data_IF_263121761106
#
_entry.id   IF_263121761106
#
_cell.length_a   1.000
_cell.length_b   1.000
_cell.length_c   1.000
_cell.angle_alpha   90.00
_cell.angle_beta   90.00
_cell.angle_gamma   90.00
#
_symmetry.space_group_name_H-M   'P 1'
#
loop_
_entity.id
_entity.type
_entity.pdbx_description
1 polymer ?
#
# COMPACT_ATOMS: atom_id res chain seq x y z
N UNK A 1 -2.06 12.13 25.94
CA UNK A 1 -2.73 10.58 24.96
C UNK A 1 -2.32 10.91 23.14
N UNK A 2 -2.74 12.18 22.81
CA UNK A 2 -2.66 12.76 21.28
C UNK A 2 -1.04 12.45 20.25
N UNK A 3 -0.44 13.34 21.24
CA UNK A 3 1.46 13.18 20.84
C UNK A 3 1.43 11.44 20.36
N UNK A 4 0.64 10.38 22.09
CA UNK A 4 1.53 9.15 21.35
C UNK A 4 0.74 8.73 20.26
N UNK A 5 -0.35 9.18 19.52
CA UNK A 5 -1.18 8.12 19.08
C UNK A 5 -0.63 8.88 17.41
N UNK A 6 -0.33 9.88 17.17
CA UNK A 6 0.56 10.34 16.67
C UNK A 6 1.97 10.01 16.04
N UNK A 7 2.73 9.41 17.50
CA UNK A 7 4.00 8.91 16.95
C UNK A 7 3.94 7.66 16.55
N UNK A 8 2.75 6.89 16.97
CA UNK A 8 2.37 5.68 16.83
C UNK A 8 1.94 5.60 15.08
N UNK A 9 1.16 6.50 14.87
CA UNK A 9 0.74 6.69 13.61
C UNK A 9 1.49 6.90 12.42
N UNK A 10 2.79 7.35 13.12
CA UNK A 10 4.01 7.72 11.92
C UNK A 10 4.41 6.77 11.83
N UNK A 11 5.02 6.12 13.01
CA UNK A 11 6.08 5.17 12.68
C UNK A 11 5.50 3.65 12.26
N UNK A 12 3.97 3.35 12.64
CA UNK A 12 3.77 2.48 11.48
C UNK A 12 3.56 3.20 9.69
N UNK A 13 2.87 3.41 9.93
CA UNK A 13 2.81 4.48 8.51
C UNK A 13 4.47 4.41 7.63
N UNK A 14 5.37 4.91 8.36
CA UNK A 14 6.97 4.89 7.70
C UNK A 14 7.21 3.16 7.54
N UNK A 15 7.36 2.29 8.76
CA UNK A 15 7.90 1.21 8.66
C UNK A 15 6.82 0.23 7.44
N UNK A 16 4.96 0.77 7.89
CA UNK A 16 4.49 0.26 6.58
C UNK A 16 4.98 0.44 4.50
N UNK A 17 5.63 1.78 5.14
CA UNK A 17 5.97 2.34 3.38
C UNK A 17 6.70 1.44 3.16
N UNK A 18 8.19 1.45 4.28
CA UNK A 18 9.66 1.20 3.93
C UNK A 18 9.71 -0.83 3.65
N UNK A 19 8.75 -1.47 4.31
CA UNK A 19 8.62 -2.91 4.22
C UNK A 19 8.10 -2.91 2.70
N UNK A 20 6.49 -2.54 2.43
CA UNK A 20 6.49 -2.52 1.37
C UNK A 20 7.12 -2.31 -0.36
N UNK A 21 7.77 -1.27 -0.01
CA UNK A 21 8.98 -0.66 -1.20
C UNK A 21 9.93 -1.43 -1.13
N UNK A 22 10.32 -2.25 0.32
CA UNK A 22 11.27 -3.22 0.00
C UNK A 22 11.29 -4.37 -0.89
N UNK A 23 9.99 -4.69 -0.65
CA UNK A 23 9.17 -6.14 -1.07
C UNK A 23 9.05 -5.87 -2.61
N UNK A 24 9.13 -4.85 -3.17
CA UNK A 24 8.98 -4.43 -4.72
C UNK A 24 10.06 -4.47 -5.65
N UNK A 25 11.40 -4.26 -4.47
CA UNK A 25 13.06 -4.94 -5.31
C UNK A 25 13.42 -6.54 -4.95
N UNK A 26 12.20 -7.34 -4.43
CA UNK A 26 12.18 -8.84 -4.62
C UNK A 26 11.55 -9.01 -5.83
N UNK A 27 12.08 -10.02 -7.11
CA UNK A 27 12.09 -10.46 -7.90
C UNK A 27 10.75 -11.75 -7.40
N UNK A 28 10.80 -12.51 -6.64
CA UNK A 28 10.13 -13.32 -6.46
C UNK A 28 8.94 -12.85 -5.81
N UNK A 29 8.69 -12.12 -4.87
CA UNK A 29 7.67 -11.26 -4.26
C UNK A 29 6.86 -10.33 -5.53
N UNK A 30 7.52 -9.79 -6.55
CA UNK A 30 6.96 -8.82 -7.52
C UNK A 30 6.04 -10.20 -8.35
N UNK A 31 6.41 -11.22 -8.61
CA UNK A 31 5.70 -12.17 -9.23
C UNK A 31 4.76 -12.78 -8.96
N UNK A 32 4.90 -13.25 -7.24
CA UNK A 32 3.95 -13.61 -6.90
C UNK A 32 2.57 -13.03 -6.38
N UNK A 33 3.03 -11.42 -6.24
CA UNK A 33 1.81 -10.53 -5.93
C UNK A 33 0.93 -10.49 -7.84
N UNK A 34 1.80 -10.75 -8.64
CA UNK A 34 1.63 -10.49 -9.95
C UNK A 34 0.79 -11.84 -10.38
N UNK A 35 0.65 -12.98 -9.77
CA UNK A 35 0.05 -14.28 -9.61
C UNK A 35 -1.19 -13.76 -9.24
N UNK A 36 -1.20 -13.51 -8.04
CA UNK A 36 -2.37 -13.51 -6.70
C UNK A 36 -3.74 -12.64 -7.17
N UNK A 37 -2.65 -11.34 -8.18
CA UNK A 37 -3.41 -10.43 -8.78
C UNK A 37 -4.50 -10.92 -9.94
N UNK A 38 -3.67 -11.66 -10.78
CA UNK A 38 -4.25 -12.45 -12.24
C UNK A 38 -5.49 -13.89 -11.93
N UNK A 39 -4.99 -14.51 -10.49
CA UNK A 39 -6.07 -15.62 -9.67
C UNK A 39 -7.31 -14.60 -9.35
N UNK A 40 -7.11 -13.73 -9.29
CA UNK A 40 -8.90 -13.13 -8.44
C UNK A 40 -8.56 -11.57 -8.95
N UNK A 41 -8.97 -11.11 -10.20
CA UNK A 41 -9.42 -9.78 -10.90
C UNK A 41 -10.06 -8.75 -9.79
N UNK A 42 -11.01 -9.98 -9.77
CA UNK A 42 -12.39 -8.76 -8.93
C UNK A 42 -11.93 -7.96 -7.78
N UNK A 43 -11.09 -9.67 -6.93
CA UNK A 43 -10.66 -8.50 -5.61
C UNK A 43 -9.84 -8.18 -5.98
N UNK A 44 -8.48 -7.83 -7.07
CA UNK A 44 -7.74 -6.90 -6.85
C UNK A 44 -7.90 -5.86 -7.18
N UNK A 45 -9.50 -5.22 -8.28
CA UNK A 45 -10.02 -3.99 -8.36
C UNK A 45 -10.18 -3.60 -7.42
N UNK A 46 -10.96 -4.45 -6.60
CA UNK A 46 -12.35 -3.97 -4.79
C UNK A 46 -11.37 -3.73 -3.56
N UNK A 47 -10.04 -3.94 -4.10
CA UNK A 47 -8.59 -3.70 -2.87
C UNK A 47 -8.49 -2.58 -2.89
N UNK A 48 -7.71 -2.23 -4.84
CA UNK A 48 -7.73 -1.14 -5.29
C UNK A 48 -8.37 0.49 -4.71
N UNK A 49 -9.60 -0.14 -5.51
CA UNK A 49 -10.58 1.17 -5.21
C UNK A 49 -10.64 1.14 -3.05
N UNK A 50 -11.06 0.38 -2.75
CA UNK A 50 -11.07 0.38 -1.41
C UNK A 50 -10.03 0.98 -0.48
N UNK A 51 -8.36 0.46 -0.79
CA UNK A 51 -7.51 1.64 -0.40
C UNK A 51 -7.35 3.00 -0.97
N UNK A 52 -7.79 3.15 -2.25
CA UNK A 52 -8.06 4.39 -3.03
C UNK A 52 -8.53 5.43 -1.87
N UNK A 53 -9.96 4.72 -2.29
CA UNK A 53 -11.14 5.67 -1.10
C UNK A 53 -10.79 5.55 0.24
N UNK A 54 -10.27 4.83 0.93
CA UNK A 54 -9.49 5.16 2.17
C UNK A 54 -8.28 6.18 2.21
N UNK A 55 -8.00 6.32 1.60
CA UNK A 55 -6.46 7.05 0.73
C UNK A 55 -6.59 8.37 1.17
N UNK A 56 -8.03 8.36 0.11
CA UNK A 56 -8.44 9.98 -0.28
C UNK A 56 -9.07 10.45 0.79
N UNK A 57 -9.99 9.83 1.69
CA UNK A 57 -10.79 9.86 3.30
C UNK A 57 -9.84 10.26 3.75
N UNK A 58 -8.73 9.73 3.98
CA UNK A 58 -7.58 10.02 5.21
C UNK A 58 -6.76 11.45 4.77
N UNK A 59 -6.84 12.20 3.44
CA UNK A 59 -6.00 12.90 3.49
C UNK A 59 -7.60 14.65 3.55
N UNK A 60 -8.81 14.22 3.39
CA UNK A 60 -9.84 14.91 3.30
C UNK A 60 -10.20 14.98 4.70
N UNK A 61 -10.37 14.15 5.48
CA UNK A 61 -10.50 14.42 6.94
C UNK A 61 -9.14 14.64 7.56
N UNK A 62 -8.06 14.73 7.60
CA UNK A 62 -6.28 15.26 7.62
C UNK A 62 -6.38 16.39 7.55
N UNK A 63 -7.36 16.81 7.00
CA UNK A 63 -6.91 18.46 6.22
C UNK A 63 -8.19 19.49 6.77
N UNK A 64 -9.59 18.77 7.18
CA UNK A 64 -10.70 19.13 7.50
C UNK A 64 -9.76 19.15 8.98
N UNK A 65 -9.56 18.28 10.27
CA UNK A 65 -8.81 18.21 11.54
C UNK A 65 -7.95 19.44 11.64
N UNK A 66 -7.10 19.71 10.70
CA UNK A 66 -6.05 20.06 10.99
C UNK A 66 -6.44 21.88 10.77
N UNK A 67 -7.32 21.80 10.19
CA UNK A 67 -8.24 23.67 9.61
C UNK A 67 -8.94 24.13 10.92
N UNK A 68 -9.78 22.86 11.51
CA UNK A 68 -10.80 23.09 12.99
C UNK A 68 -9.53 23.10 13.70
N UNK A 69 -8.53 22.91 14.24
CA UNK A 69 -7.51 23.21 15.73
C UNK A 69 -6.92 22.10 16.30
N UNK A 70 -7.28 20.91 15.34
CA UNK A 70 -7.17 19.53 16.15
C UNK A 70 -5.96 18.74 15.10
N UNK A 71 -4.38 19.57 15.36
CA UNK A 71 -3.82 19.26 14.20
C UNK A 71 -3.06 18.00 14.90
N UNK A 72 -2.71 17.10 15.82
CA UNK A 72 -2.18 15.59 15.99
C UNK A 72 -3.45 14.84 15.42
N UNK A 73 -4.55 15.38 16.01
CA UNK A 73 -5.85 14.33 14.63
C UNK A 73 -5.48 14.19 13.49
N UNK A 74 -5.31 15.51 12.77
CA UNK A 74 -5.32 15.51 11.20
C UNK A 74 -4.22 14.97 10.83
N UNK A 75 -2.84 14.78 11.45
CA UNK A 75 -1.73 14.06 10.97
C UNK A 75 -1.68 12.81 11.18
N UNK A 76 -2.56 12.19 11.87
CA UNK A 76 -3.13 10.56 11.86
C UNK A 76 -3.74 10.20 11.01
N UNK A 77 -4.43 11.12 10.43
CA UNK A 77 -5.65 10.81 9.14
C UNK A 77 -4.84 11.19 7.95
N UNK A 78 -3.39 11.78 7.97
CA UNK A 78 -2.88 12.47 7.04
C UNK A 78 -1.30 11.11 6.29
N UNK A 79 -0.86 10.74 7.46
CA UNK A 79 -0.15 9.61 8.18
C UNK A 79 -1.00 8.21 7.26
N UNK A 80 -2.18 7.77 8.00
CA UNK A 80 -2.98 6.80 7.12
C UNK A 80 -3.19 7.02 5.82
N UNK A 81 -3.19 8.27 5.72
CA UNK A 81 -4.00 8.42 4.15
C UNK A 81 -2.91 8.16 2.76
N UNK A 82 -1.63 8.59 3.19
CA UNK A 82 -0.52 8.53 2.64
C UNK A 82 0.26 6.89 2.66
N UNK A 83 0.23 6.26 3.74
CA UNK A 83 0.31 5.14 3.72
C UNK A 83 -0.65 3.85 2.66
N UNK A 84 -2.10 4.27 2.53
CA UNK A 84 -2.90 3.93 2.07
C UNK A 84 -2.50 3.92 0.36
N UNK A 85 -2.22 5.46 -0.43
CA UNK A 85 -1.34 5.44 -1.57
C UNK A 85 -0.32 5.38 -1.55
N UNK A 86 0.58 4.70 -0.56
CA UNK A 86 1.55 3.56 -1.23
C UNK A 86 1.40 2.37 -1.23
N UNK A 87 0.58 1.87 -0.98
CA UNK A 87 -0.06 0.16 -0.95
C UNK A 87 -1.28 0.48 -2.76
N UNK A 88 -1.82 1.41 -2.87
CA UNK A 88 -2.64 1.62 -3.98
C UNK A 88 -1.13 2.29 -5.58
N UNK A 89 -0.31 2.83 -5.05
CA UNK A 89 0.76 2.89 -6.08
C UNK A 89 1.56 1.38 -6.56
N UNK A 90 1.68 1.16 -5.28
CA UNK A 90 2.59 0.15 -5.22
C UNK A 90 1.32 -1.56 -6.25
N UNK A 91 0.18 -1.00 -5.91
CA UNK A 91 -0.18 -2.52 -6.43
C UNK A 91 -0.53 -2.24 -8.29
N UNK A 92 -0.11 -0.63 -8.20
CA UNK A 92 -0.88 0.16 -9.51
C UNK A 92 0.86 -0.67 -10.22
N UNK A 93 1.83 -0.22 -9.86
CA UNK A 93 3.33 -0.02 -10.25
C UNK A 93 3.31 -1.92 -10.81
N UNK A 94 2.85 -2.92 -9.92
CA UNK A 94 3.01 -4.23 -9.89
C UNK A 94 2.33 -4.66 -11.12
N UNK A 95 1.04 -4.49 -11.07
CA UNK A 95 0.16 -4.54 -12.49
C UNK A 95 0.83 -4.26 -14.20
N UNK A 96 1.58 -3.08 -13.64
CA UNK A 96 2.29 -2.52 -14.95
C UNK A 96 3.40 -3.13 -15.47
N UNK A 97 3.45 -3.92 -14.30
CA UNK A 97 5.23 -4.60 -15.16
C UNK A 97 5.21 -5.73 -15.53
N UNK A 98 5.78 -6.18 -16.47
CA UNK A 98 5.51 -7.23 -17.48
C UNK A 98 5.32 -8.40 -16.56
N UNK A 99 4.28 -9.34 -17.66
CA UNK A 99 3.95 -10.47 -16.40
C UNK A 99 5.14 -11.46 -16.86
N UNK A 100 5.63 -12.18 -15.52
CA UNK A 100 6.35 -13.21 -15.41
C UNK A 100 7.02 -13.95 -16.37
N UNK A 101 8.38 -14.18 -16.91
CA UNK A 101 8.24 -15.81 -17.72
C UNK A 101 7.42 -16.65 -17.12
N UNK A 102 7.69 -18.05 -17.71
CA UNK A 102 6.79 -18.92 -17.26
C UNK A 102 8.45 -19.32 -16.35
N UNK A 103 8.27 -20.21 -15.41
CA UNK A 103 9.29 -21.22 -15.13
C UNK A 103 9.53 -21.64 -16.01
N UNK A 104 11.18 -22.46 -16.49
CA UNK A 104 11.12 -23.65 -17.46
C UNK A 104 10.08 -24.97 -16.96
N UNK A 105 9.85 -25.60 -18.02
CA UNK A 105 8.97 -26.66 -17.50
C UNK A 105 9.89 -27.97 -17.45
N UNK A 106 11.26 -28.20 -17.92
CA UNK A 106 12.06 -28.94 -17.09
C UNK A 106 12.14 -28.43 -15.45
N UNK A 107 11.62 -28.95 -14.74
CA UNK A 107 11.94 -28.93 -13.74
C UNK A 107 13.44 -29.23 -13.55
N UNK A 108 13.82 -28.78 -12.25
CA UNK A 108 15.55 -29.41 -12.01
C UNK A 108 15.60 -30.75 -12.83
N UNK A 109 16.84 -30.28 -13.51
CA UNK A 109 17.08 -31.44 -14.42
C UNK A 109 17.90 -32.18 -13.74
N UNK A 110 17.37 -33.66 -12.55
CA UNK A 110 18.13 -34.76 -12.32
C UNK A 110 17.17 -35.70 -11.87
#
# INVERSE_FOLDING_TARGET
MELVMLLVAVGVSIATTVVVLRRTRDAGWVRDAQLSMNASPGWTVVSLVFHGLGAAAGFVIGAVFISGGHPAAGWVFLCFGGMLGVLVGVQIWVARRPFPPRPPIDGPGR
#
